data_IF_155004454893
#
_entry.id   IF_155004454893
#
_cell.length_a   1.000
_cell.length_b   1.000
_cell.length_c   1.000
_cell.angle_alpha   90.00
_cell.angle_beta   90.00
_cell.angle_gamma   90.00
#
_symmetry.space_group_name_H-M   'P 1'
#
loop_
_entity.id
_entity.type
_entity.pdbx_description
1 polymer ?
#
# COMPACT_ATOMS: atom_id res chain seq x y z
N UNK A 1 -12.37 -44.67 -19.84
CA UNK A 1 -11.42 -43.88 -19.10
C UNK A 1 -10.02 -43.41 -20.48
N UNK A 2 -9.89 -44.43 -21.06
CA UNK A 2 -8.77 -43.85 -21.85
C UNK A 2 -9.39 -42.70 -23.53
N UNK A 3 -10.59 -42.88 -23.24
CA UNK A 3 -11.48 -41.85 -24.30
C UNK A 3 -11.26 -40.36 -23.97
N UNK A 4 -11.48 -39.90 -22.43
CA UNK A 4 -11.36 -38.91 -21.90
C UNK A 4 -10.68 -38.24 -21.58
N UNK A 5 -8.87 -39.18 -21.04
CA UNK A 5 -8.10 -38.81 -21.34
C UNK A 5 -7.19 -38.23 -22.83
N UNK A 6 -7.46 -38.76 -23.94
CA UNK A 6 -7.42 -38.24 -25.26
C UNK A 6 -8.01 -36.83 -25.89
N UNK A 7 -9.18 -36.63 -24.91
CA UNK A 7 -9.93 -35.50 -25.29
C UNK A 7 -9.75 -34.30 -24.33
N UNK A 8 -9.16 -34.52 -23.49
CA UNK A 8 -8.56 -33.13 -22.36
C UNK A 8 -7.31 -33.29 -22.89
N UNK A 9 -6.15 -33.74 -23.55
CA UNK A 9 -5.14 -33.59 -24.06
C UNK A 9 -5.08 -32.49 -25.42
N UNK A 10 -6.17 -32.84 -26.41
CA UNK A 10 -6.87 -31.96 -27.34
C UNK A 10 -6.98 -30.59 -27.05
N UNK A 11 -7.62 -30.70 -26.08
CA UNK A 11 -8.05 -28.93 -25.55
C UNK A 11 -6.92 -28.47 -25.09
N UNK A 12 -6.05 -28.92 -24.16
CA UNK A 12 -4.88 -28.25 -24.05
C UNK A 12 -3.90 -27.90 -25.44
N UNK A 13 -3.99 -28.54 -26.17
CA UNK A 13 -3.09 -28.10 -27.18
C UNK A 13 -3.41 -27.06 -27.55
N UNK A 14 -4.81 -26.83 -27.76
CA UNK A 14 -5.48 -25.57 -28.53
C UNK A 14 -5.52 -24.44 -27.86
N UNK A 15 -5.21 -24.73 -26.64
CA UNK A 15 -5.71 -23.05 -25.48
C UNK A 15 -4.00 -22.46 -25.79
N UNK A 16 -3.12 -23.24 -25.86
CA UNK A 16 -1.67 -23.12 -25.91
C UNK A 16 -1.31 -22.32 -27.12
N UNK A 17 -1.73 -22.85 -28.05
CA UNK A 17 -1.85 -21.84 -29.43
C UNK A 17 -2.49 -20.81 -29.61
N UNK A 18 -3.88 -20.45 -29.36
CA UNK A 18 -4.41 -19.56 -28.73
C UNK A 18 -3.67 -18.18 -28.23
N UNK A 19 -2.76 -18.75 -27.56
CA UNK A 19 -2.83 -17.44 -26.17
C UNK A 19 -0.85 -17.28 -26.59
N UNK A 20 -0.27 -18.55 -27.40
CA UNK A 20 0.75 -17.63 -28.16
C UNK A 20 0.63 -17.14 -29.47
N UNK A 21 -0.21 -16.78 -30.20
CA UNK A 21 -1.18 -16.62 -31.71
C UNK A 21 -1.67 -15.04 -30.78
N UNK A 22 -2.04 -14.65 -29.78
CA UNK A 22 -2.70 -13.30 -28.77
C UNK A 22 -1.32 -12.64 -28.59
N UNK A 23 -0.25 -13.64 -28.02
CA UNK A 23 0.73 -12.84 -27.29
C UNK A 23 1.66 -12.35 -29.00
N UNK A 24 1.48 -12.52 -29.68
CA UNK A 24 2.57 -12.89 -31.19
C UNK A 24 2.00 -11.40 -31.30
N UNK A 25 0.74 -11.20 -31.92
CA UNK A 25 -0.48 -10.17 -32.16
C UNK A 25 0.06 -8.80 -31.28
N UNK A 26 0.37 -9.08 -30.07
CA UNK A 26 0.46 -7.56 -29.31
C UNK A 26 2.02 -6.75 -29.74
N UNK A 27 3.01 -7.71 -30.27
CA UNK A 27 4.12 -7.25 -30.82
C UNK A 27 4.17 -6.57 -32.46
N UNK A 28 3.33 -6.60 -33.09
CA UNK A 28 3.30 -5.87 -34.65
C UNK A 28 2.44 -4.75 -34.62
N UNK A 29 2.80 -3.43 -33.96
CA UNK A 29 2.70 -2.07 -34.35
C UNK A 29 3.61 -1.29 -34.35
N UNK A 30 3.92 -1.05 -35.47
CA UNK A 30 5.08 -0.34 -35.99
C UNK A 30 5.65 0.95 -35.55
N UNK A 31 6.37 1.05 -34.29
CA UNK A 31 7.28 2.28 -33.78
C UNK A 31 7.25 3.05 -34.91
N UNK A 32 6.97 4.54 -34.82
CA UNK A 32 6.91 5.73 -34.83
C UNK A 32 7.58 5.95 -33.81
N UNK A 33 9.02 6.35 -34.52
CA UNK A 33 10.50 7.14 -33.80
C UNK A 33 9.89 8.84 -33.48
N UNK A 34 9.60 8.74 -31.89
CA UNK A 34 10.12 10.64 -31.63
C UNK A 34 11.37 10.16 -30.62
N UNK A 35 12.44 10.39 -30.91
CA UNK A 35 13.73 9.99 -29.52
C UNK A 35 13.65 11.82 -29.55
N UNK A 36 12.84 11.71 -28.39
CA UNK A 36 13.24 12.65 -27.13
C UNK A 36 14.22 12.02 -26.65
N UNK A 37 15.65 12.62 -26.40
CA UNK A 37 16.25 12.10 -25.17
C UNK A 37 15.99 11.91 -24.12
N UNK A 38 16.15 11.18 -23.65
CA UNK A 38 15.84 11.25 -22.24
C UNK A 38 17.55 11.73 -21.41
N UNK A 39 17.78 12.95 -21.15
CA UNK A 39 18.49 13.49 -20.57
C UNK A 39 18.41 12.55 -19.05
N UNK A 40 19.98 12.18 -19.01
CA UNK A 40 19.84 11.10 -17.92
C UNK A 40 19.96 12.03 -16.62
N UNK A 41 18.66 12.05 -15.95
CA UNK A 41 18.17 12.56 -14.73
C UNK A 41 18.70 11.30 -13.79
N UNK A 42 20.33 11.11 -13.85
CA UNK A 42 20.67 10.18 -12.26
C UNK A 42 20.25 11.13 -11.23
N UNK A 43 19.64 12.44 -11.36
CA UNK A 43 19.54 13.08 -9.73
C UNK A 43 17.59 12.14 -9.39
N UNK A 44 16.97 11.57 -10.22
CA UNK A 44 15.43 11.28 -9.75
C UNK A 44 15.81 9.93 -9.14
N UNK A 45 16.50 9.12 -9.34
CA UNK A 45 16.91 7.93 -8.80
C UNK A 45 17.71 8.11 -7.64
N UNK A 46 18.44 8.91 -7.22
CA UNK A 46 19.20 9.49 -6.32
C UNK A 46 18.42 10.39 -5.35
N UNK A 47 17.40 10.90 -5.09
CA UNK A 47 16.97 11.62 -4.21
C UNK A 47 15.64 10.95 -3.70
N UNK A 48 15.10 9.56 -4.27
CA UNK A 48 14.15 9.42 -3.12
C UNK A 48 14.61 8.16 -2.19
N UNK A 49 16.28 8.08 -1.81
CA UNK A 49 16.61 7.50 -0.86
C UNK A 49 17.69 8.22 -0.20
N UNK A 50 18.26 9.30 -0.60
CA UNK A 50 19.58 10.09 0.28
C UNK A 50 19.24 11.10 0.99
N UNK A 51 17.67 11.38 1.98
CA UNK A 51 17.22 12.18 2.96
C UNK A 51 16.41 11.12 3.96
N UNK A 52 16.76 9.86 3.43
CA UNK A 52 15.64 8.97 4.55
C UNK A 52 16.11 8.42 5.64
N UNK A 53 16.98 8.74 6.80
CA UNK A 53 17.15 8.16 7.83
C UNK A 53 16.72 6.29 8.10
N UNK A 54 17.61 5.68 7.84
CA UNK A 54 17.73 4.17 7.89
C UNK A 54 18.15 3.69 9.11
N UNK A 55 17.29 3.57 10.46
CA UNK A 55 17.32 2.88 11.50
C UNK A 55 18.59 1.71 11.21
N UNK A 56 19.65 1.83 12.08
CA UNK A 56 20.84 0.85 12.02
C UNK A 56 20.82 0.02 13.59
N UNK A 57 20.28 0.20 14.55
CA UNK A 57 20.16 -0.38 15.57
C UNK A 57 18.77 -0.64 16.40
N UNK A 58 18.55 -1.63 16.89
CA UNK A 58 17.31 -1.77 17.61
C UNK A 58 16.62 -0.87 18.22
N UNK A 59 17.16 0.16 18.99
CA UNK A 59 16.56 0.95 19.91
C UNK A 59 16.20 2.16 19.13
N UNK A 60 17.21 2.76 17.38
CA UNK A 60 16.77 3.55 16.99
C UNK A 60 15.61 3.13 15.78
N UNK A 61 15.28 1.65 15.83
CA UNK A 61 13.90 0.94 15.30
C UNK A 61 12.53 1.34 16.24
N UNK A 62 12.93 1.26 17.52
CA UNK A 62 12.04 1.15 18.49
C UNK A 62 11.56 2.87 18.67
N UNK A 63 12.62 3.85 18.89
CA UNK A 63 12.42 5.52 18.67
C UNK A 63 11.79 5.84 17.11
N UNK A 64 11.72 5.52 15.85
CA UNK A 64 11.99 5.42 14.66
C UNK A 64 10.07 5.43 15.00
N UNK A 65 9.55 3.75 15.50
CA UNK A 65 8.39 3.21 15.66
C UNK A 65 7.49 4.04 16.83
N UNK A 66 8.21 4.60 17.65
CA UNK A 66 7.54 5.48 18.44
C UNK A 66 6.77 7.26 18.33
N UNK A 67 7.98 7.52 16.88
CA UNK A 67 7.75 8.64 16.69
C UNK A 67 6.33 8.36 14.99
N UNK A 68 6.14 7.30 15.01
CA UNK A 68 5.64 7.30 13.59
C UNK A 68 4.19 6.70 14.55
N UNK A 69 3.94 6.66 15.62
CA UNK A 69 2.74 6.25 16.80
C UNK A 69 2.22 7.59 17.13
N UNK A 70 3.24 8.53 17.35
CA UNK A 70 2.67 10.11 18.17
C UNK A 70 2.43 10.55 16.38
N UNK A 71 2.93 10.65 15.79
CA UNK A 71 2.60 11.15 14.53
C UNK A 71 1.27 11.05 13.55
N UNK A 72 1.05 9.64 14.25
CA UNK A 72 -0.21 9.10 14.15
C UNK A 72 -1.56 9.60 14.54
N UNK A 73 -1.14 9.69 16.02
CA UNK A 73 -1.91 10.29 16.68
C UNK A 73 -2.47 11.81 16.57
N UNK A 74 -1.09 12.44 15.92
CA UNK A 74 -1.27 13.87 15.69
C UNK A 74 -2.26 14.20 14.57
N UNK A 75 -1.91 13.32 13.30
CA UNK A 75 -2.29 13.69 12.28
C UNK A 75 -3.62 13.64 11.94
N UNK A 76 -4.13 11.79 12.78
CA UNK A 76 -5.80 11.77 13.09
C UNK A 76 -6.27 13.50 13.69
N UNK A 77 -5.52 14.00 14.75
CA UNK A 77 -6.27 14.66 15.71
C UNK A 77 -6.58 16.25 14.68
N UNK A 78 -5.74 16.50 13.65
CA UNK A 78 -5.40 17.26 12.47
C UNK A 78 -6.70 17.20 11.71
N UNK A 79 -7.20 16.37 10.77
CA UNK A 79 -8.23 16.14 10.37
C UNK A 79 -9.49 16.01 11.50
N UNK A 80 -9.73 15.66 12.85
CA UNK A 80 -11.04 15.66 13.20
C UNK A 80 -11.01 17.10 13.86
N UNK A 81 -10.05 18.12 14.07
CA UNK A 81 -10.54 19.15 14.15
C UNK A 81 -10.12 20.60 13.79
N UNK A 82 -10.27 19.94 12.30
CA UNK A 82 -10.48 20.55 11.05
C UNK A 82 -12.25 21.11 10.98
N UNK A 83 -11.69 22.85 11.40
CA UNK A 83 -12.94 24.00 10.97
C UNK A 83 -13.63 23.95 9.59
N UNK A 84 -13.03 23.50 8.48
CA UNK A 84 -13.52 23.62 7.41
C UNK A 84 -13.85 22.20 6.84
N UNK A 85 -14.38 21.69 5.67
CA UNK A 85 -14.13 20.18 5.38
C UNK A 85 -14.02 20.40 3.72
N UNK A 86 -12.61 20.98 3.43
CA UNK A 86 -12.72 21.07 1.77
C UNK A 86 -11.12 20.60 1.96
N UNK A 87 -10.48 20.45 0.23
CA UNK A 87 -9.46 20.68 -0.09
C UNK A 87 -7.90 20.54 0.87
N UNK A 88 -7.83 21.90 1.61
CA UNK A 88 -6.46 22.04 2.14
C UNK A 88 -6.80 21.56 3.33
N UNK A 89 -7.82 21.61 3.99
CA UNK A 89 -7.85 21.30 5.35
C UNK A 89 -8.35 19.90 6.17
N UNK A 90 -8.70 18.66 5.37
CA UNK A 90 -9.38 17.64 5.74
C UNK A 90 -8.12 16.64 4.61
N UNK A 91 -8.83 16.63 2.83
CA UNK A 91 -8.03 16.35 1.68
C UNK A 91 -6.81 15.94 1.84
N UNK A 92 -6.06 17.27 1.90
CA UNK A 92 -4.66 16.93 1.40
C UNK A 92 -3.68 16.38 2.69
N UNK A 93 -4.16 17.30 3.83
CA UNK A 93 -3.50 16.51 4.81
C UNK A 93 -3.76 15.02 4.92
N UNK A 94 -4.90 14.66 4.71
CA UNK A 94 -5.03 13.05 4.84
C UNK A 94 -4.33 12.25 3.65
N UNK A 95 -4.17 13.12 2.07
CA UNK A 95 -3.19 11.98 1.36
C UNK A 95 -1.36 11.96 2.15
N UNK A 96 -1.07 13.60 2.01
CA UNK A 96 0.27 13.72 3.05
C UNK A 96 0.64 12.21 4.21
N UNK A 97 -0.52 12.07 4.67
CA UNK A 97 -0.08 11.52 6.02
C UNK A 97 0.15 9.65 4.92
N UNK A 98 -1.34 9.46 4.51
CA UNK A 98 -0.96 8.20 3.39
C UNK A 98 0.39 7.62 2.97
N UNK A 99 0.65 9.43 2.18
CA UNK A 99 1.61 8.68 1.13
C UNK A 99 3.08 9.04 2.71
N UNK A 100 3.80 9.55 3.79
CA UNK A 100 4.10 9.06 4.57
C UNK A 100 4.52 7.77 4.97
N UNK A 101 2.91 6.90 5.34
CA UNK A 101 3.09 6.37 6.08
C UNK A 101 3.27 4.90 4.85
N UNK A 102 3.09 5.28 3.89
CA UNK A 102 3.94 4.46 2.56
C UNK A 102 5.32 4.01 2.56
N UNK A 103 5.65 5.71 2.94
CA UNK A 103 7.24 5.51 2.91
C UNK A 103 8.20 4.77 3.97
N UNK A 104 7.23 4.86 5.17
CA UNK A 104 7.44 3.74 6.27
C UNK A 104 6.99 2.64 6.33
N UNK A 105 6.04 2.11 5.06
CA UNK A 105 6.09 0.97 5.07
C UNK A 105 7.14 0.00 4.20
N UNK A 106 7.35 1.35 3.42
CA UNK A 106 8.27 0.34 2.16
C UNK A 106 9.80 0.47 2.79
N UNK A 107 10.28 1.33 3.64
CA UNK A 107 11.19 1.46 4.78
C UNK A 107 11.27 -0.05 5.32
N UNK A 108 9.93 -0.48 6.65
CA UNK A 108 9.81 -1.29 7.28
C UNK A 108 10.44 -2.81 6.37
N UNK A 109 9.42 -2.64 5.23
CA UNK A 109 9.54 -4.24 4.22
C UNK A 109 11.42 -4.24 4.02
N UNK A 110 11.81 -2.73 3.43
CA UNK A 110 13.42 -3.17 3.17
C UNK A 110 14.17 -4.11 4.50
N UNK A 111 13.78 -3.40 5.48
CA UNK A 111 14.61 -3.64 6.71
C UNK A 111 14.45 -4.75 6.66
N UNK A 112 12.87 -5.59 6.88
CA UNK A 112 12.21 -6.82 7.17
C UNK A 112 12.96 -7.92 6.11
N UNK A 113 12.97 -7.48 5.03
CA UNK A 113 13.53 -8.32 3.89
C UNK A 113 15.29 -8.15 3.70
N UNK A 114 15.90 -7.16 3.81
CA UNK A 114 17.27 -7.25 3.67
C UNK A 114 18.37 -7.12 4.67
N UNK A 115 17.80 -6.56 5.92
CA UNK A 115 18.69 -6.67 7.23
C UNK A 115 19.30 -8.16 7.29
N UNK A 116 20.26 -7.94 8.04
CA UNK A 116 21.79 -9.39 8.35
C UNK A 116 21.19 -9.11 10.06
N UNK A 117 20.16 -8.65 10.49
CA UNK A 117 20.08 -8.75 12.31
C UNK A 117 19.14 -8.80 12.23
N UNK A 118 18.69 -9.95 13.23
CA UNK A 118 17.36 -10.36 13.03
C UNK A 118 16.88 -10.29 13.91
N UNK A 119 17.44 -8.89 14.76
CA UNK A 119 16.68 -8.72 16.17
C UNK A 119 16.03 -7.11 15.25
N UNK A 120 16.98 -6.48 14.18
CA UNK A 120 16.06 -5.60 13.37
C UNK A 120 15.66 -5.72 12.27
N UNK A 121 15.40 -6.80 12.01
CA UNK A 121 14.35 -7.37 10.85
C UNK A 121 12.92 -8.15 12.22
N UNK A 122 12.99 -8.40 13.25
CA UNK A 122 12.14 -8.76 13.82
C UNK A 122 11.27 -6.80 14.29
N UNK A 123 11.94 -6.27 14.88
CA UNK A 123 11.19 -4.87 14.97
C UNK A 123 10.92 -4.31 13.25
N UNK A 124 11.63 -4.06 12.62
CA UNK A 124 10.69 -3.69 11.65
C UNK A 124 9.28 -3.95 11.06
N UNK A 125 9.48 -5.75 11.26
CA UNK A 125 8.46 -6.88 11.20
C UNK A 125 6.93 -5.96 11.84
N UNK A 126 7.13 -5.69 12.94
CA UNK A 126 6.44 -4.99 13.88
C UNK A 126 5.77 -3.84 13.36
N UNK A 127 6.63 -3.27 13.29
CA UNK A 127 6.64 -1.64 12.49
C UNK A 127 5.58 -1.93 11.32
N UNK A 128 5.87 -2.77 10.39
CA UNK A 128 4.93 -2.54 8.86
C UNK A 128 3.74 -3.48 9.59
N UNK A 129 3.12 -4.51 10.41
CA UNK A 129 2.13 -4.61 10.91
C UNK A 129 1.55 -3.68 11.79
N UNK A 130 1.67 -2.89 12.59
CA UNK A 130 1.31 -1.80 12.83
C UNK A 130 0.87 -0.41 11.98
N UNK A 131 2.03 -0.06 11.03
CA UNK A 131 1.63 0.94 9.98
C UNK A 131 0.51 0.21 8.67
N UNK A 132 0.52 -0.88 8.47
CA UNK A 132 0.21 -1.24 7.75
C UNK A 132 -1.95 -1.41 8.52
N UNK A 133 -1.89 -2.10 9.38
CA UNK A 133 -3.14 -1.52 10.16
C UNK A 133 -3.94 -0.21 10.48
N UNK A 134 -2.80 0.76 10.50
CA UNK A 134 -3.11 1.87 10.86
C UNK A 134 -3.74 2.51 9.64
N UNK A 135 -3.08 2.32 8.05
CA UNK A 135 -3.31 2.77 7.22
C UNK A 135 -4.89 2.80 6.70
N UNK A 136 -5.14 0.80 7.22
CA UNK A 136 -6.42 0.77 7.22
C UNK A 136 -7.39 1.26 7.98
N UNK A 137 -6.96 1.79 8.92
CA UNK A 137 -8.03 1.65 10.74
C UNK A 137 -8.54 3.14 10.15
N UNK A 138 -7.47 4.41 9.46
CA UNK A 138 -7.76 5.77 9.41
C UNK A 138 -9.28 6.04 8.77
N UNK A 139 -9.11 5.51 7.36
CA UNK A 139 -10.28 5.79 6.79
C UNK A 139 -11.76 5.15 7.28
N UNK A 140 -11.76 4.40 8.47
CA UNK A 140 -12.36 3.60 8.68
C UNK A 140 -12.83 3.87 10.12
N UNK A 141 -12.18 4.94 10.50
CA UNK A 141 -12.49 5.43 11.92
C UNK A 141 -13.65 6.63 11.35
N UNK A 142 -14.65 6.27 12.50
CA UNK A 142 -16.27 6.88 12.59
C UNK A 142 -16.06 8.16 11.83
N UNK A 143 -15.06 9.22 12.72
CA UNK A 143 -15.09 10.89 13.25
C UNK A 143 -14.50 11.14 11.73
N UNK A 144 -13.76 9.98 11.27
CA UNK A 144 -12.95 10.77 10.00
C UNK A 144 -13.68 10.38 8.46
N UNK A 145 -14.00 8.86 8.57
CA UNK A 145 -14.86 8.71 7.19
C UNK A 145 -16.04 9.58 7.41
N UNK A 146 -16.78 10.09 8.21
CA UNK A 146 -17.55 10.90 8.29
C UNK A 146 -17.42 12.29 7.36
N UNK A 147 -15.53 12.81 7.74
CA UNK A 147 -15.16 14.21 7.68
C UNK A 147 -15.02 13.82 6.35
N UNK A 148 -14.08 12.83 5.95
CA UNK A 148 -13.92 12.42 4.71
C UNK A 148 -14.92 12.68 3.16
N UNK A 149 -15.80 12.18 3.90
CA UNK A 149 -17.11 11.71 2.67
C UNK A 149 -17.60 13.02 2.70
N UNK A 150 -17.72 13.86 4.03
CA UNK A 150 -18.21 14.90 3.84
C UNK A 150 -17.17 16.20 3.01
N UNK A 151 -16.05 15.92 2.96
CA UNK A 151 -15.18 17.02 2.42
C UNK A 151 -15.42 16.68 1.08
N UNK A 152 -15.35 15.53 0.63
CA UNK A 152 -15.18 14.48 -1.10
C UNK A 152 -16.24 14.54 -1.44
N UNK A 153 -18.00 14.47 -0.88
CA UNK A 153 -19.11 15.38 -1.42
C UNK A 153 -19.33 17.01 -2.12
N UNK A 154 -18.68 17.37 -0.96
CA UNK A 154 -18.18 19.19 -1.53
C UNK A 154 -17.41 19.31 -2.50
N UNK A 155 -16.20 18.30 -2.73
CA UNK A 155 -14.76 18.42 -3.34
C UNK A 155 -15.47 19.00 -4.67
N UNK A 156 -15.08 20.59 -5.05
CA UNK A 156 -15.00 20.71 -6.71
C UNK A 156 -13.80 20.48 -7.47
N UNK A 157 -13.45 19.64 -7.83
CA UNK A 157 -12.17 19.50 -8.48
C UNK A 157 -11.81 20.39 -9.63
N UNK A 158 -10.42 21.14 -9.54
CA UNK A 158 -10.32 22.15 -10.23
C UNK A 158 -8.90 21.96 -10.82
N UNK A 159 -8.26 20.63 -10.23
CA UNK A 159 -7.07 20.37 -11.13
C UNK A 159 -6.65 18.81 -11.20
N UNK A 160 -6.40 18.61 -11.92
CA UNK A 160 -6.38 16.89 -12.62
C UNK A 160 -5.66 16.31 -11.21
N UNK A 161 -5.17 16.36 -10.33
CA UNK A 161 -4.36 15.93 -8.80
C UNK A 161 -5.65 15.99 -8.31
N UNK A 162 -6.45 16.63 -8.16
CA UNK A 162 -7.82 16.57 -7.33
C UNK A 162 -8.87 15.49 -7.69
N UNK A 163 -9.34 15.85 -8.98
CA UNK A 163 -10.00 14.61 -9.94
C UNK A 163 -9.30 13.26 -9.46
N UNK A 164 -8.22 12.91 -9.84
CA UNK A 164 -7.91 11.96 -9.74
C UNK A 164 -7.67 11.28 -8.10
N UNK A 165 -7.53 12.20 -7.36
CA UNK A 165 -7.84 11.89 -5.74
C UNK A 165 -9.33 11.45 -5.50
N UNK A 166 -10.25 12.17 -6.03
CA UNK A 166 -11.77 12.06 -5.90
C UNK A 166 -11.72 10.75 -6.81
N UNK A 167 -11.77 10.52 -7.76
CA UNK A 167 -11.32 9.27 -8.83
C UNK A 167 -11.26 7.75 -7.68
N UNK A 168 -9.70 7.89 -7.14
CA UNK A 168 -9.46 7.28 -6.17
C UNK A 168 -10.13 6.74 -5.10
N UNK A 169 -10.77 7.97 -4.41
CA UNK A 169 -11.32 7.66 -3.26
C UNK A 169 -12.70 7.26 -3.65
N UNK A 170 -13.31 7.14 -4.30
CA UNK A 170 -14.77 7.13 -4.79
C UNK A 170 -14.48 5.64 -5.48
N UNK A 171 -13.59 5.14 -5.60
CA UNK A 171 -12.93 3.97 -6.37
C UNK A 171 -12.77 2.79 -5.14
N UNK A 172 -11.54 2.87 -4.73
CA UNK A 172 -11.09 2.24 -3.73
C UNK A 172 -11.86 2.25 -1.83
N UNK A 173 -11.48 4.08 -1.33
CA UNK A 173 -12.07 4.08 0.25
C UNK A 173 -13.94 4.10 0.25
N UNK A 174 -14.25 5.04 -0.95
CA UNK A 174 -15.61 5.25 -0.64
C UNK A 174 -16.72 4.06 -0.82
N UNK A 175 -16.56 2.94 -1.26
CA UNK A 175 -17.25 1.91 -1.08
C UNK A 175 -16.55 0.87 0.08
N UNK A 176 -15.65 0.97 0.85
CA UNK A 176 -15.49 0.96 2.48
C UNK A 176 -16.04 1.52 3.11
N UNK A 177 -16.01 2.71 2.86
CA UNK A 177 -16.74 3.93 3.62
C UNK A 177 -18.33 4.08 3.82
N UNK A 178 -18.95 3.25 2.27
CA UNK A 178 -20.04 3.12 2.35
C UNK A 178 -20.84 1.58 2.92
N UNK A 179 -19.87 0.80 3.72
CA UNK A 179 -19.93 -0.07 4.52
C UNK A 179 -21.15 0.60 6.16
N UNK A 180 -21.71 0.06 6.36
CA UNK A 180 -22.14 -0.01 7.54
C UNK A 180 -21.34 -0.65 8.56
N UNK A 181 -21.73 0.31 10.14
CA UNK A 181 -21.20 0.20 10.79
C UNK A 181 -20.56 -1.23 11.57
N UNK A 182 -21.61 -2.45 11.56
CA UNK A 182 -21.19 -3.66 11.88
C UNK A 182 -20.26 -4.31 10.87
N UNK A 183 -20.21 -3.78 9.59
CA UNK A 183 -19.03 -4.56 8.11
C UNK A 183 -17.75 -3.69 8.38
N UNK A 184 -18.28 -2.39 8.90
CA UNK A 184 -16.69 -1.32 8.98
C UNK A 184 -15.78 -2.41 10.22
N UNK A 185 -16.48 -3.00 11.40
CA UNK A 185 -16.17 -3.71 12.54
C UNK A 185 -15.70 -4.96 12.30
N UNK A 186 -16.22 -5.76 10.72
CA UNK A 186 -16.36 -7.17 11.04
C UNK A 186 -14.74 -7.12 9.70
N UNK A 187 -14.63 -5.54 8.60
CA UNK A 187 -13.54 -5.86 7.68
C UNK A 187 -12.47 -5.70 8.45
N UNK A 188 -12.57 -4.53 9.91
CA UNK A 188 -11.34 -4.17 10.82
C UNK A 188 -10.82 -5.16 11.30
N UNK A 189 -11.77 -6.12 11.67
CA UNK A 189 -11.54 -7.34 12.72
C UNK A 189 -10.44 -8.62 11.54
N UNK A 190 -11.51 -8.62 10.47
CA UNK A 190 -10.56 -9.47 9.50
C UNK A 190 -9.64 -9.21 9.22
N UNK A 191 -9.31 -8.28 8.94
CA UNK A 191 -7.93 -7.20 8.33
C UNK A 191 -6.76 -7.53 9.45
N UNK A 192 -6.92 -7.10 10.84
CA UNK A 192 -6.43 -7.26 11.99
C UNK A 192 -5.97 -8.55 12.24
N UNK A 193 -7.25 -9.67 12.16
CA UNK A 193 -6.89 -10.92 11.66
C UNK A 193 -5.62 -11.82 10.93
N UNK A 194 -5.85 -10.84 9.59
CA UNK A 194 -4.73 -11.39 8.08
C UNK A 194 -3.31 -10.74 8.91
N UNK A 195 -3.31 -9.32 9.31
CA UNK A 195 -2.55 -9.00 9.42
C UNK A 195 -1.59 -9.91 11.44
N UNK A 196 -2.34 -10.22 11.76
CA UNK A 196 -1.48 -10.91 12.81
C UNK A 196 -0.85 -12.48 12.41
N UNK A 197 -1.85 -13.27 10.91
CA UNK A 197 -1.53 -14.47 11.11
C UNK A 197 -0.41 -13.83 9.78
N UNK A 198 -0.46 -13.35 9.06
CA UNK A 198 0.88 -12.69 8.25
C UNK A 198 2.29 -12.39 9.29
N UNK A 199 1.63 -12.01 10.24
CA UNK A 199 2.59 -11.97 11.47
C UNK A 199 3.61 -13.33 11.80
N UNK A 200 2.81 -14.28 12.08
CA UNK A 200 2.65 -15.56 12.80
C UNK A 200 3.82 -16.62 11.68
N UNK A 201 2.98 -16.14 10.34
CA UNK A 201 4.08 -17.22 9.45
C UNK A 201 4.85 -16.41 8.95
N UNK A 202 5.25 -14.99 9.36
CA UNK A 202 6.34 -14.64 9.44
C UNK A 202 7.63 -15.26 10.01
N UNK A 203 6.83 -14.75 11.42
CA UNK A 203 7.81 -15.86 12.63
C UNK A 203 8.12 -16.55 12.45
N UNK A 204 7.53 -17.86 12.14
CA UNK A 204 7.19 -19.44 12.53
C UNK A 204 7.79 -20.38 11.38
N UNK A 205 8.39 -19.25 10.02
CA UNK A 205 8.35 -19.97 8.86
C UNK A 205 9.78 -19.06 8.31
N UNK A 206 10.08 -17.94 8.43
CA UNK A 206 10.71 -17.48 8.03
C UNK A 206 11.93 -16.55 8.78
N UNK A 207 11.72 -16.70 10.33
CA UNK A 207 13.06 -16.61 11.00
C UNK A 207 13.25 -18.14 11.26
N UNK A 208 13.01 -19.06 11.10
CA UNK A 208 13.73 -20.22 11.74
C UNK A 208 14.27 -20.89 10.74
N UNK A 209 13.98 -20.47 9.23
CA UNK A 209 14.60 -21.10 8.40
C UNK A 209 15.74 -20.11 8.09
N UNK A 210 16.01 -19.01 7.95
CA UNK A 210 17.62 -17.92 8.09
C UNK A 210 18.33 -18.92 9.34
N UNK A 211 17.59 -19.00 10.75
CA UNK A 211 18.85 -19.74 11.70
C UNK A 211 19.60 -20.99 10.81
N UNK A 212 18.82 -21.37 10.28
CA UNK A 212 19.30 -23.12 9.66
C UNK A 212 20.23 -22.89 8.36
N UNK A 213 20.19 -21.66 7.71
CA UNK A 213 20.91 -21.48 6.60
C UNK A 213 22.46 -20.75 7.03
#
# INVERSE_FOLDING_TARGET
MFIIRKSLMLLLSIFIIITLTACNNENSSPADSNSTNPSTDENASKRVFSELYIPSTTSELELWLSEIEERIIEEKSKIILAKTYDWDSVIKPYIEIKAKLSDDISLAILLMTRSSDLDIRDVAYFAYAKITQYVAEVPLDKDISFILDSAYSQLNPKTNEQQNELNRYLKDEGKINALNLSEKESYLYNLQQLTNISLQYYQNTMLPAKTLI
#
